data_IF_591420989996
#
_entry.id   IF_591420989996
#
_cell.length_a   1.000
_cell.length_b   1.000
_cell.length_c   1.000
_cell.angle_alpha   90.00
_cell.angle_beta   90.00
_cell.angle_gamma   90.00
#
_symmetry.space_group_name_H-M   'P 1'
#
loop_
_entity.id
_entity.type
_entity.pdbx_description
1 polymer ?
#
# COMPACT_ATOMS: atom_id res chain seq x y z
N UNK A 1 -17.70 3.09 18.48
CA UNK A 1 -17.05 2.08 17.49
C UNK A 1 -15.48 2.16 17.11
N UNK A 2 -14.80 1.40 16.68
CA UNK A 2 -13.73 1.84 16.12
C UNK A 2 -13.67 2.70 15.08
N UNK A 3 -13.00 3.95 14.91
CA UNK A 3 -13.32 4.49 13.43
C UNK A 3 -12.67 4.10 12.33
N UNK A 4 -13.54 2.48 12.01
CA UNK A 4 -12.97 2.04 10.73
C UNK A 4 -12.81 3.13 9.40
N UNK A 5 -11.83 2.66 8.79
CA UNK A 5 -11.22 3.81 7.63
C UNK A 5 -11.26 2.97 6.38
N UNK A 6 -11.18 1.84 6.53
CA UNK A 6 -11.84 1.26 5.05
C UNK A 6 -12.61 -0.08 5.62
N UNK A 7 -13.95 -0.20 5.01
CA UNK A 7 -14.62 -1.67 5.58
C UNK A 7 -15.46 -2.11 4.21
N UNK A 8 -14.17 -3.38 3.94
CA UNK A 8 -15.07 -4.26 2.93
C UNK A 8 -16.38 -5.30 3.57
N UNK A 9 -16.94 -5.25 2.32
CA UNK A 9 -18.17 -6.73 2.50
C UNK A 9 -18.52 -7.37 1.44
N UNK A 10 -18.00 -8.62 1.41
CA UNK A 10 -18.31 -9.62 0.65
C UNK A 10 -17.96 -9.41 -1.18
N UNK A 11 -16.57 -8.54 -0.89
CA UNK A 11 -15.94 -7.94 -2.13
C UNK A 11 -15.56 -9.15 -2.91
N UNK A 12 -16.42 -9.37 -4.13
CA UNK A 12 -16.22 -10.07 -5.62
C UNK A 12 -15.39 -9.54 -6.53
N UNK A 13 -14.44 -9.64 -7.19
CA UNK A 13 -13.78 -9.63 -8.29
C UNK A 13 -13.58 -10.53 -8.78
N UNK A 14 -13.91 -10.43 -10.73
CA UNK A 14 -13.45 -11.34 -11.88
C UNK A 14 -12.61 -10.70 -12.28
N UNK A 15 -12.16 -11.76 -13.39
CA UNK A 15 -11.30 -10.90 -14.61
C UNK A 15 -11.81 -11.97 -16.00
N UNK A 16 -12.96 -11.77 -16.89
CA UNK A 16 -13.78 -12.79 -17.43
C UNK A 16 -14.32 -13.95 -16.61
N UNK A 17 -13.78 -15.16 -16.76
CA UNK A 17 -14.80 -16.36 -16.02
C UNK A 17 -13.89 -16.71 -14.51
N UNK A 18 -12.50 -15.94 -14.58
CA UNK A 18 -11.55 -16.01 -13.69
C UNK A 18 -12.39 -15.08 -12.10
N UNK A 19 -12.62 -16.08 -11.10
CA UNK A 19 -13.21 -15.31 -9.79
C UNK A 19 -11.66 -15.13 -9.25
N UNK A 20 -11.35 -14.13 -9.06
CA UNK A 20 -10.13 -13.72 -7.82
C UNK A 20 -10.11 -13.42 -6.51
N UNK A 21 -11.40 -12.61 -6.72
CA UNK A 21 -11.66 -12.49 -4.74
C UNK A 21 -13.07 -12.62 -5.02
N UNK A 22 -12.87 -13.81 -3.54
CA UNK A 22 -14.47 -14.85 -3.75
C UNK A 22 -15.12 -14.43 -2.44
N UNK A 23 -15.40 -13.10 -2.19
CA UNK A 23 -15.76 -12.65 -1.10
C UNK A 23 -15.31 -12.32 0.46
N UNK A 24 -14.77 -10.91 0.05
CA UNK A 24 -13.27 -10.17 0.81
C UNK A 24 -14.28 -9.85 1.96
N UNK A 25 -14.42 -9.96 3.35
CA UNK A 25 -14.50 -9.30 4.36
C UNK A 25 -13.35 -8.61 5.06
N UNK A 26 -13.63 -7.42 5.59
CA UNK A 26 -12.71 -6.58 5.97
C UNK A 26 -12.55 -5.71 6.12
N UNK A 27 -12.61 -5.11 7.57
CA UNK A 27 -12.25 -3.42 8.41
C UNK A 27 -10.87 -3.53 8.98
N UNK A 28 -10.50 -1.79 8.33
CA UNK A 28 -9.71 -1.59 9.39
C UNK A 28 -9.56 -0.64 10.00
N UNK A 29 -9.10 -0.06 10.90
CA UNK A 29 -9.70 0.71 11.85
C UNK A 29 -8.11 2.01 11.89
N UNK A 30 -8.31 3.25 11.65
CA UNK A 30 -7.41 4.45 11.66
C UNK A 30 -6.22 4.24 12.11
N UNK A 31 -5.31 4.39 11.96
CA UNK A 31 -4.12 4.09 12.46
C UNK A 31 -3.54 2.83 13.00
N UNK A 32 -4.27 1.64 12.01
CA UNK A 32 -3.66 0.13 12.10
C UNK A 32 -2.62 0.38 10.80
N UNK A 33 -1.92 -0.49 11.27
CA UNK A 33 -1.21 -1.78 9.97
C UNK A 33 -1.61 -3.14 10.07
N UNK A 34 -1.71 -3.47 8.84
CA UNK A 34 -2.22 -4.28 8.00
C UNK A 34 -1.29 -5.04 6.95
N UNK A 35 -0.72 -6.14 7.40
CA UNK A 35 0.35 -6.62 6.81
C UNK A 35 -0.63 -7.99 6.05
N UNK A 36 -0.61 -8.51 4.54
CA UNK A 36 -1.48 -8.79 3.44
C UNK A 36 -0.47 -10.14 3.11
N UNK A 37 -0.21 -10.92 3.59
CA UNK A 37 0.57 -12.19 2.66
C UNK A 37 -0.62 -13.54 1.76
N UNK A 38 0.48 -14.13 1.69
CA UNK A 38 0.30 -15.37 0.81
C UNK A 38 0.73 -15.48 -0.62
N UNK A 39 0.50 -16.93 -0.85
CA UNK A 39 1.11 -17.49 -2.43
C UNK A 39 0.59 -16.42 -3.73
N UNK A 40 1.65 -16.31 -4.25
CA UNK A 40 1.62 -15.16 -5.69
C UNK A 40 -0.12 -15.92 -6.11
N UNK A 41 -1.32 -15.24 -6.82
CA UNK A 41 -1.94 -15.29 -7.56
C UNK A 41 -3.13 -15.19 -6.41
N UNK A 42 -2.87 -15.50 -5.46
CA UNK A 42 -4.43 -15.36 -4.51
C UNK A 42 -4.79 -14.18 -4.18
N UNK A 43 -4.91 -12.84 -5.11
CA UNK A 43 -5.46 -11.56 -5.01
C UNK A 43 -5.10 -10.71 -3.78
N UNK A 44 -3.96 -10.89 -3.75
CA UNK A 44 -3.66 -9.57 -2.47
C UNK A 44 -3.54 -8.10 -3.29
N UNK A 45 -2.85 -8.52 -4.84
CA UNK A 45 -2.74 -6.92 -5.41
C UNK A 45 -4.13 -6.64 -5.58
N UNK A 46 -4.82 -7.34 -6.62
CA UNK A 46 -6.21 -7.19 -6.76
C UNK A 46 -6.79 -6.30 -5.10
N UNK A 47 -6.93 -7.16 -4.41
CA UNK A 47 -7.62 -6.51 -3.10
C UNK A 47 -6.92 -5.32 -3.04
N UNK A 48 -5.99 -4.65 -3.13
CA UNK A 48 -5.03 -3.28 -3.25
C UNK A 48 -5.97 -2.28 -4.09
N UNK A 49 -5.79 -2.86 -5.26
CA UNK A 49 -6.53 -1.69 -6.41
C UNK A 49 -7.82 -1.61 -6.54
N UNK A 50 -8.28 -2.77 -5.89
CA UNK A 50 -10.19 -2.32 -5.62
C UNK A 50 -10.00 -1.58 -4.50
N UNK A 51 -9.55 -0.95 -3.21
CA UNK A 51 -9.37 -0.42 -2.39
C UNK A 51 -9.18 0.86 -2.64
N UNK A 52 -8.49 1.74 -3.52
CA UNK A 52 -8.01 2.63 -4.41
C UNK A 52 -8.57 3.05 -5.99
N UNK A 53 -9.26 1.89 -6.10
CA UNK A 53 -10.30 1.71 -6.91
C UNK A 53 -9.67 2.03 -8.43
N UNK A 54 -8.61 1.27 -8.62
CA UNK A 54 -8.21 1.14 -9.69
C UNK A 54 -8.33 0.01 -10.85
N UNK A 55 -9.19 -1.13 -9.96
CA UNK A 55 -9.91 -2.15 -10.13
C UNK A 55 -11.26 -2.38 -9.36
N UNK A 56 -12.04 -2.13 -10.56
CA UNK A 56 -13.86 -2.47 -10.49
C UNK A 56 -13.76 -4.12 -10.05
N UNK A 57 -15.39 -4.01 -9.44
CA UNK A 57 -15.34 -5.21 -8.14
C UNK A 57 -16.97 -5.20 -9.17
N UNK A 58 -17.27 -6.59 -9.28
CA UNK A 58 -18.83 -6.69 -9.48
C UNK A 58 -19.57 -7.20 -8.31
N UNK A 59 -19.42 -7.66 -7.25
CA UNK A 59 -20.27 -7.93 -6.02
C UNK A 59 -19.51 -7.36 -4.83
N UNK A 60 -20.66 -6.83 -3.72
CA UNK A 60 -20.31 -6.87 -2.60
C UNK A 60 -19.99 -4.99 -1.90
N UNK A 61 -19.45 -4.59 -1.03
CA UNK A 61 -19.67 -2.83 -0.87
C UNK A 61 -18.24 -2.97 -0.21
N UNK A 62 -17.90 -1.45 -0.75
CA UNK A 62 -16.39 -0.94 -0.11
C UNK A 62 -16.26 0.44 -0.06
N UNK A 63 -16.16 0.98 1.47
CA UNK A 63 -16.03 2.22 1.80
C UNK A 63 -14.99 2.29 2.13
N UNK A 64 -14.28 3.48 1.62
CA UNK A 64 -13.22 4.17 2.55
C UNK A 64 -13.46 6.06 2.76
N UNK A 65 -13.17 5.97 4.61
CA UNK A 65 -13.10 7.36 5.29
C UNK A 65 -14.35 7.64 5.22
N UNK A 66 -15.75 6.48 5.17
CA UNK A 66 -16.96 6.62 5.09
C UNK A 66 -17.30 7.11 3.91
N UNK A 67 -16.77 6.90 2.43
CA UNK A 67 -17.51 7.09 1.55
C UNK A 67 -17.35 6.00 0.81
N UNK A 68 -18.89 5.83 -0.16
CA UNK A 68 -18.78 4.29 -0.33
C UNK A 68 -18.63 4.38 -1.66
N UNK A 69 -17.27 3.30 -2.48
CA UNK A 69 -16.55 3.37 -3.45
C UNK A 69 -17.83 2.75 -4.52
N UNK A 70 -18.23 4.10 -5.94
CA UNK A 70 -18.68 4.03 -6.89
C UNK A 70 -17.94 4.11 -8.07
N UNK A 71 -17.69 3.15 -8.46
CA UNK A 71 -17.03 2.63 -9.99
C UNK A 71 -17.40 4.09 -10.92
N UNK A 72 -18.60 4.22 -11.13
CA UNK A 72 -19.28 4.83 -12.50
C UNK A 72 -19.45 6.30 -11.96
N UNK A 73 -18.82 6.93 -11.01
CA UNK A 73 -19.07 8.48 -10.40
C UNK A 73 -17.41 8.71 -10.36
N UNK A 74 -16.92 9.33 -11.72
CA UNK A 74 -15.33 9.80 -11.94
C UNK A 74 -15.31 10.62 -10.93
N UNK A 75 -15.89 11.83 -10.45
CA UNK A 75 -16.12 12.67 -9.21
C UNK A 75 -15.63 11.80 -7.91
N UNK A 76 -16.59 11.21 -7.39
CA UNK A 76 -15.89 10.15 -6.39
C UNK A 76 -14.78 9.43 -6.40
N UNK A 77 -14.50 8.98 -7.68
CA UNK A 77 -13.07 8.38 -7.54
C UNK A 77 -12.35 9.01 -7.68
N UNK A 78 -12.13 10.15 -7.97
CA UNK A 78 -10.83 11.42 -7.85
C UNK A 78 -11.16 11.81 -6.48
N UNK A 79 -11.90 11.88 -5.79
CA UNK A 79 -12.03 12.26 -4.61
C UNK A 79 -11.39 11.13 -3.59
N UNK A 80 -12.06 9.47 -3.64
CA UNK A 80 -11.22 8.52 -2.93
C UNK A 80 -9.90 8.25 -3.22
N UNK A 81 -9.19 9.00 -4.70
CA UNK A 81 -7.76 8.81 -4.83
C UNK A 81 -6.58 10.12 -4.07
N UNK A 82 -7.52 10.48 -3.25
CA UNK A 82 -7.15 11.73 -3.06
C UNK A 82 -6.89 11.49 -1.27
N UNK A 83 -7.55 10.40 -0.78
CA UNK A 83 -7.66 10.02 0.75
C UNK A 83 -6.47 8.61 0.80
N UNK A 84 -6.03 7.83 -0.48
CA UNK A 84 -5.67 6.96 -0.52
C UNK A 84 -4.95 7.05 -1.21
N UNK A 85 -3.60 6.99 -1.01
CA UNK A 85 -2.12 6.54 -1.27
C UNK A 85 -1.67 5.29 -1.62
N UNK A 86 -1.03 5.09 -3.14
CA UNK A 86 -0.44 3.77 -3.02
C UNK A 86 0.52 3.65 -3.71
N UNK A 87 1.62 2.84 -3.13
CA UNK A 87 3.11 2.84 -3.63
C UNK A 87 2.93 1.13 -4.27
N UNK A 88 3.71 1.28 -5.86
CA UNK A 88 3.59 0.03 -6.52
C UNK A 88 4.86 -0.85 -6.40
N UNK A 89 4.88 -2.07 -6.72
CA UNK A 89 6.09 -2.87 -6.98
C UNK A 89 7.44 -2.33 -7.72
N UNK A 90 6.98 -1.84 -8.93
CA UNK A 90 7.52 -0.26 -10.13
C UNK A 90 7.25 0.72 -9.42
N UNK A 91 8.54 1.59 -9.42
CA UNK A 91 8.36 2.71 -8.93
C UNK A 91 7.67 3.56 -8.99
N UNK A 92 7.38 3.76 -11.09
CA UNK A 92 6.51 4.37 -11.53
C UNK A 92 6.66 5.71 -11.39
N UNK A 93 8.07 6.43 -11.40
CA UNK A 93 8.23 7.45 -11.50
C UNK A 93 8.07 8.39 -12.95
N UNK A 94 7.78 9.34 -13.33
CA UNK A 94 7.96 9.80 -14.31
C UNK A 94 9.31 10.54 -14.29
N UNK A 95 10.23 9.82 -15.62
CA UNK A 95 11.36 9.79 -15.94
C UNK A 95 12.00 10.99 -16.87
N UNK A 96 11.00 11.99 -17.17
CA UNK A 96 11.11 13.33 -17.67
C UNK A 96 11.26 14.33 -16.89
N UNK A 97 10.66 14.23 -15.48
CA UNK A 97 10.80 14.75 -13.83
C UNK A 97 12.01 14.77 -13.16
N UNK A 98 12.55 15.75 -12.59
CA UNK A 98 13.31 15.74 -11.38
C UNK A 98 12.65 15.00 -10.07
N UNK A 99 13.35 14.50 -9.02
CA UNK A 99 13.01 13.98 -8.34
C UNK A 99 11.88 14.59 -7.47
N UNK A 100 12.30 16.32 -7.31
CA UNK A 100 11.39 17.16 -6.63
C UNK A 100 9.84 17.17 -7.19
N UNK A 101 9.59 17.31 -9.27
CA UNK A 101 8.57 17.43 -9.49
C UNK A 101 7.94 16.08 -9.26
N UNK A 102 8.69 15.17 -9.62
CA UNK A 102 7.44 13.82 -9.30
C UNK A 102 6.74 14.30 -7.89
N UNK A 103 7.32 14.64 -6.60
CA UNK A 103 6.43 14.65 -5.72
C UNK A 103 5.67 15.52 -5.50
N UNK A 104 6.13 16.96 -6.13
CA UNK A 104 5.27 17.97 -6.32
C UNK A 104 3.94 18.14 -7.35
N UNK A 105 4.00 17.11 -8.27
CA UNK A 105 3.53 16.67 -9.41
C UNK A 105 1.58 16.78 -9.14
N UNK A 106 1.14 15.81 -8.25
CA UNK A 106 -0.18 15.68 -7.91
C UNK A 106 -0.74 16.56 -7.11
N UNK A 107 -0.09 17.15 -6.29
CA UNK A 107 -0.63 18.28 -5.28
C UNK A 107 -0.71 19.27 -5.89
N UNK A 108 0.07 20.09 -7.09
CA UNK A 108 0.13 21.11 -8.01
C UNK A 108 -1.24 20.84 -8.64
N UNK A 109 -1.45 19.95 -9.47
CA UNK A 109 -2.61 19.89 -9.65
C UNK A 109 -4.07 19.32 -10.15
N UNK A 110 -3.66 18.40 -8.74
CA UNK A 110 -4.88 18.25 -7.48
C UNK A 110 -5.63 18.77 -7.18
N UNK A 111 -4.53 19.59 -5.62
CA UNK A 111 -4.93 20.71 -4.48
C UNK A 111 -4.96 21.77 -5.30
N UNK A 112 -3.83 21.79 -6.82
CA UNK A 112 -3.84 23.15 -6.68
C UNK A 112 -2.79 24.23 -5.39
N UNK A 113 -2.09 23.31 -5.14
CA UNK A 113 -0.72 24.01 -4.40
C UNK A 113 0.11 25.24 -4.81
N UNK A 114 0.09 26.21 -4.18
CA UNK A 114 1.26 26.98 -5.13
C UNK A 114 2.86 26.28 -5.32
N UNK A 115 3.61 26.67 -5.91
CA UNK A 115 4.72 26.42 -5.98
C UNK A 115 5.55 26.16 -5.16
N UNK A 116 5.42 27.44 -4.55
CA UNK A 116 6.69 27.79 -3.33
C UNK A 116 6.29 26.47 -2.21
N UNK A 117 4.78 26.59 -1.72
CA UNK A 117 4.54 25.32 -1.06
C UNK A 117 4.90 23.94 -0.99
N UNK A 118 4.55 23.43 -2.61
CA UNK A 118 4.74 22.57 -3.25
C UNK A 118 6.12 21.96 -2.96
N UNK A 119 6.90 22.82 -3.33
CA UNK A 119 8.31 22.70 -2.85
C UNK A 119 9.11 22.75 -1.35
N UNK A 120 8.43 23.28 -0.91
CA UNK A 120 8.54 23.56 0.64
C UNK A 120 8.24 22.11 1.07
N UNK A 121 6.87 21.52 0.96
CA UNK A 121 6.24 19.91 1.46
C UNK A 121 7.54 19.30 0.61
N UNK A 122 7.71 19.33 -0.35
CA UNK A 122 8.14 18.34 -1.32
C UNK A 122 9.69 17.29 -0.94
N UNK A 123 10.92 19.24 -0.44
CA UNK A 123 11.74 18.86 0.26
C UNK A 123 11.44 18.15 1.66
N UNK A 124 10.95 18.44 2.25
CA UNK A 124 10.41 17.98 3.73
C UNK A 124 10.12 16.69 3.66
N UNK A 125 9.51 15.82 2.73
CA UNK A 125 8.82 14.80 2.41
C UNK A 125 11.06 14.14 1.91
N UNK A 126 11.02 14.48 1.16
CA UNK A 126 12.53 13.93 0.57
C UNK A 126 13.31 13.61 1.53
N UNK A 127 13.55 14.75 3.16
CA UNK A 127 14.38 14.72 3.76
C UNK A 127 14.03 13.68 4.79
N UNK A 128 12.47 13.29 4.71
CA UNK A 128 11.90 11.84 5.64
C UNK A 128 12.77 10.66 5.03
N UNK A 129 12.42 10.53 3.92
CA UNK A 129 12.59 9.45 3.08
C UNK A 129 14.88 9.33 2.61
N UNK A 130 15.11 10.05 3.90
CA UNK A 130 16.78 10.28 3.35
C UNK A 130 17.32 10.74 2.23
N UNK A 131 16.61 11.46 1.14
CA UNK A 131 16.77 11.95 -0.10
C UNK A 131 17.05 13.66 -0.35
N UNK A 132 17.52 14.57 0.99
CA UNK A 132 16.79 16.21 1.00
C UNK A 132 17.88 16.72 -0.23
N UNK A 133 19.00 15.89 -0.90
CA UNK A 133 19.89 16.51 -1.47
C UNK A 133 19.53 16.07 -3.08
N UNK A 134 18.83 14.97 -2.81
CA UNK A 134 18.19 14.28 -4.22
C UNK A 134 16.92 15.26 -5.30
N UNK A 135 16.59 16.29 -4.71
CA UNK A 135 15.70 17.32 -5.13
C UNK A 135 15.44 17.41 -6.67
N UNK A 136 16.70 17.78 -7.36
CA UNK A 136 16.74 18.03 -9.02
C UNK A 136 17.53 16.71 -9.49
N UNK A 137 17.59 15.58 -8.81
CA UNK A 137 18.21 14.59 -9.66
C UNK A 137 17.16 13.95 -10.44
N UNK A 138 17.57 13.57 -11.39
CA UNK A 138 16.57 12.48 -12.04
C UNK A 138 16.89 11.16 -11.98
N UNK A 139 15.22 10.41 -12.14
CA UNK A 139 14.78 9.07 -11.43
C UNK A 139 16.44 7.93 -11.91
N UNK A 140 17.00 8.18 -13.61
CA UNK A 140 17.80 7.54 -13.64
C UNK A 140 19.39 7.52 -12.95
N UNK A 141 19.29 8.34 -12.32
CA UNK A 141 20.54 8.85 -11.19
C UNK A 141 20.42 8.55 -9.92
N UNK A 142 19.30 7.38 -9.83
CA UNK A 142 19.15 7.28 -8.62
C UNK A 142 18.79 5.59 -8.31
N UNK A 143 19.62 4.76 -7.23
CA UNK A 143 19.55 3.83 -7.05
C UNK A 143 18.14 2.75 -7.04
N UNK A 144 17.90 1.81 -7.02
CA UNK A 144 16.19 1.70 -7.58
C UNK A 144 15.43 1.79 -5.62
N UNK A 145 16.42 1.51 -4.55
CA UNK A 145 16.24 1.84 -3.08
C UNK A 145 15.73 2.99 -3.07
N UNK A 146 16.44 3.76 -3.60
CA UNK A 146 15.77 5.63 -3.71
C UNK A 146 15.10 6.07 -4.54
N UNK A 147 14.78 5.30 -5.89
CA UNK A 147 13.23 5.31 -6.41
C UNK A 147 11.74 5.33 -5.60
N UNK A 148 12.16 3.95 -5.38
CA UNK A 148 11.14 3.44 -4.66
C UNK A 148 11.01 4.55 -2.96
N UNK A 149 11.89 5.37 -2.62
CA UNK A 149 11.70 5.94 -1.72
C UNK A 149 11.50 7.52 -1.99
N UNK A 150 11.43 7.84 -3.24
CA UNK A 150 11.06 8.84 -3.48
C UNK A 150 9.23 8.32 -4.07
N UNK A 151 9.01 7.66 -4.54
CA UNK A 151 7.95 6.86 -4.66
C UNK A 151 6.96 6.90 -3.28
N UNK A 152 7.59 6.52 -2.44
CA UNK A 152 6.74 6.90 -0.81
C UNK A 152 6.58 8.80 -1.08
N UNK A 153 7.47 8.77 -1.04
CA UNK A 153 7.61 10.14 -0.71
C UNK A 153 6.52 11.07 -1.89
N UNK A 154 6.12 10.64 -2.60
CA UNK A 154 5.25 11.14 -4.07
C UNK A 154 3.63 10.43 -3.32
N UNK A 155 3.64 9.70 -3.22
CA UNK A 155 2.43 9.61 -2.20
C UNK A 155 2.09 10.13 -0.86
N UNK A 156 3.03 10.25 0.03
CA UNK A 156 2.67 11.02 1.37
C UNK A 156 2.40 12.40 0.87
N UNK A 157 3.06 13.34 -0.53
CA UNK A 157 2.61 14.22 -0.54
C UNK A 157 1.17 14.72 -0.52
N UNK A 158 0.28 13.87 -1.30
CA UNK A 158 -1.22 13.98 -0.91
C UNK A 158 -2.06 13.70 0.19
N UNK A 159 -0.90 13.88 1.26
CA UNK A 159 -1.07 13.59 2.30
C UNK A 159 -2.61 12.76 2.57
N UNK A 160 -2.28 11.06 2.29
CA UNK A 160 -3.58 10.33 2.16
C UNK A 160 -4.09 9.95 3.70
N UNK A 161 -5.14 9.31 3.83
CA UNK A 161 -5.52 9.00 4.98
C UNK A 161 -5.17 7.47 5.00
N UNK A 162 -5.01 6.76 4.31
CA UNK A 162 -4.28 5.35 3.74
C UNK A 162 -3.30 4.96 3.09
N UNK A 163 -2.41 4.22 3.24
CA UNK A 163 -1.45 4.19 2.39
C UNK A 163 -1.27 2.82 2.65
N UNK A 164 -1.89 2.34 0.62
CA UNK A 164 -1.46 0.89 -0.13
C UNK A 164 -0.21 0.56 -0.11
N UNK A 165 0.80 -0.77 -0.04
CA UNK A 165 1.98 -1.02 -0.44
C UNK A 165 1.87 -1.98 -1.17
N UNK A 166 2.02 -2.07 -2.41
CA UNK A 166 1.98 -3.40 -3.22
C UNK A 166 3.09 -3.80 -3.16
N UNK A 167 4.02 -5.01 -2.59
CA UNK A 167 5.51 -5.41 -2.82
C UNK A 167 6.05 -4.49 -2.99
N UNK A 168 6.27 -3.92 -2.47
CA UNK A 168 7.13 -2.94 -2.74
C UNK A 168 8.83 -2.73 -2.43
N UNK A 169 9.24 -3.94 -1.71
CA UNK A 169 10.51 -4.17 -2.05
C UNK A 169 10.68 -5.51 -2.85
N UNK A 170 9.99 -6.08 -3.53
CA UNK A 170 10.42 -7.13 -4.63
C UNK A 170 11.40 -6.94 -5.90
N UNK A 171 10.92 -5.29 -6.00
CA UNK A 171 12.02 -5.25 -7.12
C UNK A 171 13.56 -4.61 -7.02
N UNK A 172 13.90 -5.26 -5.69
CA UNK A 172 14.85 -4.52 -5.15
C UNK A 172 15.98 -5.14 -4.81
N UNK A 173 16.97 -5.01 -5.02
CA UNK A 173 18.39 -5.62 -4.66
C UNK A 173 18.45 -5.75 -2.77
N UNK A 174 18.42 -7.21 -2.18
CA UNK A 174 18.50 -7.29 -1.03
C UNK A 174 18.87 -6.30 0.30
N UNK A 175 20.12 -6.16 -0.51
CA UNK A 175 21.59 -5.03 0.90
C UNK A 175 20.18 -3.18 0.51
N UNK A 176 19.34 -3.48 -0.74
CA UNK A 176 18.65 -1.90 -0.51
C UNK A 176 17.46 -2.14 0.28
N UNK A 177 16.55 -3.51 0.68
CA UNK A 177 14.92 -3.60 1.40
C UNK A 177 14.90 -2.83 2.32
N UNK A 178 16.17 -3.21 3.03
CA UNK A 178 16.21 -2.54 4.41
C UNK A 178 15.98 -0.87 4.95
N UNK A 179 16.52 -0.09 3.69
CA UNK A 179 16.20 1.86 3.51
C UNK A 179 15.10 1.59 3.48
N UNK A 180 14.20 0.93 2.22
CA UNK A 180 12.65 1.11 2.24
C UNK A 180 12.03 0.67 3.50
N UNK A 181 11.99 -0.35 4.30
CA UNK A 181 11.44 -1.04 5.11
C UNK A 181 11.32 0.00 6.65
N UNK A 182 12.77 0.40 6.31
CA UNK A 182 12.47 1.64 7.95
C UNK A 182 11.97 2.92 7.58
N UNK A 183 12.13 3.26 6.42
CA UNK A 183 10.94 4.45 6.04
C UNK A 183 9.68 4.09 6.16
N UNK A 184 8.82 2.85 5.67
CA UNK A 184 7.52 2.22 6.29
C UNK A 184 7.53 2.02 7.68
N UNK A 185 8.32 1.88 8.10
CA UNK A 185 8.65 1.52 9.89
C UNK A 185 7.92 2.73 10.59
N UNK A 186 8.64 3.95 10.32
CA UNK A 186 8.49 5.39 10.40
C UNK A 186 7.82 5.99 10.24
N UNK A 187 6.82 5.85 9.26
CA UNK A 187 5.45 5.77 8.74
C UNK A 187 4.31 4.86 10.02
N UNK A 188 4.44 3.47 10.18
CA UNK A 188 3.52 3.55 11.16
C UNK A 188 3.96 3.59 12.40
N UNK A 189 4.73 3.72 13.14
CA UNK A 189 5.25 4.84 13.94
C UNK A 189 4.80 5.96 14.34
N UNK A 190 4.35 6.31 13.14
CA UNK A 190 3.68 8.07 13.28
C UNK A 190 2.05 7.82 13.31
N UNK A 191 1.83 6.74 13.35
CA UNK A 191 0.23 6.33 13.31
C UNK A 191 -0.51 6.38 11.78
N UNK A 192 0.45 6.24 10.51
CA UNK A 192 -0.08 5.86 9.31
C UNK A 192 -1.02 4.94 9.39
N UNK A 193 -2.38 5.01 8.83
CA UNK A 193 -3.08 3.23 8.29
C UNK A 193 -2.34 2.98 7.56
N UNK A 194 -1.61 1.61 7.48
CA UNK A 194 -1.32 0.76 6.09
C UNK A 194 -1.76 -0.29 5.64
N UNK A 195 -2.05 -0.61 4.73
CA UNK A 195 -2.27 -1.99 4.01
C UNK A 195 -1.29 -2.72 3.16
N UNK A 196 -0.47 -3.42 3.53
CA UNK A 196 0.77 -3.69 2.72
C UNK A 196 0.84 -4.83 2.91
N UNK A 197 1.15 -5.41 0.95
CA UNK A 197 1.33 -6.81 0.16
C UNK A 197 2.90 -7.36 0.93
N UNK A 198 3.05 -8.03 1.29
CA UNK A 198 4.74 -8.52 1.48
C UNK A 198 5.07 -9.26 1.75
N UNK A 199 6.04 -9.92 0.84
CA UNK A 199 6.89 -10.92 1.66
C UNK A 199 8.52 -11.08 2.30
N UNK A 200 8.10 -10.06 3.29
CA UNK A 200 9.58 -9.70 4.37
C UNK A 200 8.43 -10.58 5.69
N UNK A 201 8.74 -11.40 6.04
CA UNK A 201 7.40 -11.71 7.08
C UNK A 201 8.47 -11.69 8.48
N UNK A 202 10.17 -10.90 8.76
CA UNK A 202 10.12 -10.67 9.49
C UNK A 202 9.95 -9.20 9.62
N UNK A 203 9.43 -8.51 8.90
CA UNK A 203 9.16 -7.12 8.76
C UNK A 203 7.68 -7.20 9.35
N UNK A 204 6.98 -8.26 8.67
CA UNK A 204 5.18 -8.00 9.03
C UNK A 204 5.20 -8.25 10.49
N UNK A 205 6.09 -9.16 10.75
CA UNK A 205 6.04 -9.51 12.62
C UNK A 205 6.02 -8.42 13.36
N UNK A 206 7.16 -8.02 13.05
CA UNK A 206 7.38 -6.29 13.59
C UNK A 206 6.38 -5.42 13.44
N UNK A 207 6.39 -4.95 12.74
CA UNK A 207 5.40 -3.84 12.62
C UNK A 207 3.74 -3.72 12.31
N UNK A 208 3.19 -4.89 11.69
CA UNK A 208 1.53 -4.68 12.05
C UNK A 208 1.23 -5.12 13.23
N UNK A 209 0.01 -4.72 13.52
CA UNK A 209 -1.21 -5.01 14.43
C UNK A 209 -1.99 -6.44 13.82
N UNK A 210 -1.86 -6.11 12.68
CA UNK A 210 -3.13 -7.95 12.16
C UNK A 210 -2.06 -7.73 10.81
N UNK A 211 -2.18 -9.14 10.62
CA UNK A 211 -1.87 -10.13 9.54
C UNK A 211 -3.20 -10.56 8.74
N UNK A 212 -3.28 -10.61 7.97
CA UNK A 212 -4.30 -11.41 6.97
C UNK A 212 -3.50 -12.76 5.75
N UNK A 213 -4.28 -13.48 6.02
CA UNK A 213 -3.08 -14.99 4.70
C UNK A 213 -4.21 -14.73 3.76
N UNK A 214 -3.95 -14.60 3.15
CA UNK A 214 -5.06 -14.81 1.30
C UNK A 214 -4.70 -15.95 1.01
N UNK A 215 -5.60 -16.98 0.93
CA UNK A 215 -5.26 -18.22 -0.35
C UNK A 215 -6.69 -18.41 -1.13
N UNK A 216 -6.47 -18.64 -2.29
CA UNK A 216 -7.14 -19.08 -3.38
C UNK A 216 -8.62 -18.13 -3.19
N UNK A 217 -8.13 -16.46 -3.38
CA UNK A 217 -9.08 -15.77 -3.31
C UNK A 217 -10.15 -15.35 -2.43
N UNK A 218 -9.83 -15.92 -0.94
CA UNK A 218 -9.98 -15.60 -0.20
C UNK A 218 -9.20 -15.58 1.06
N UNK A 219 -9.88 -14.57 2.51
CA UNK A 219 -8.93 -14.26 3.73
C UNK A 219 -9.55 -15.51 4.46
N UNK A 220 -8.15 -16.30 4.22
CA UNK A 220 -8.87 -17.54 4.46
C UNK A 220 -7.95 -17.76 6.56
N UNK A 221 -6.93 -16.92 7.06
CA UNK A 221 -6.58 -17.08 8.35
C UNK A 221 -6.15 -15.46 8.71
N UNK A 222 -6.77 -14.93 9.86
CA UNK A 222 -6.79 -13.67 10.05
C UNK A 222 -6.22 -13.17 11.77
N UNK A 223 -5.40 -12.80 12.26
CA UNK A 223 -4.61 -12.40 13.43
C UNK A 223 -3.77 -11.57 13.62
N UNK A 224 -3.62 -11.40 14.83
CA UNK A 224 -2.32 -10.73 15.37
C UNK A 224 -1.16 -11.32 15.24
N UNK A 225 0.33 -10.89 14.54
CA UNK A 225 1.74 -11.23 14.25
C UNK A 225 2.24 -12.85 15.08
N UNK A 226 2.17 -12.59 16.47
CA UNK A 226 2.04 -13.73 17.30
C UNK A 226 1.61 -15.02 17.04
N UNK A 227 0.04 -14.33 16.65
CA UNK A 227 -0.68 -15.77 16.59
C UNK A 227 -0.50 -16.63 15.51
N UNK A 228 -0.68 -15.40 14.32
CA UNK A 228 -0.56 -16.32 13.04
C UNK A 228 0.87 -16.92 12.44
N UNK A 229 2.02 -16.32 12.97
CA UNK A 229 3.29 -16.71 12.23
C UNK A 229 3.63 -17.99 13.82
N UNK A 230 3.54 -17.66 14.88
CA UNK A 230 3.38 -18.63 16.22
C UNK A 230 2.51 -19.81 16.41
N UNK A 231 1.13 -19.90 15.88
CA UNK A 231 0.25 -20.84 15.89
C UNK A 231 -0.46 -20.63 14.80
N UNK A 232 -0.28 -21.21 13.75
CA UNK A 232 -1.17 -20.87 12.07
C UNK A 232 -2.09 -22.13 12.68
N UNK A 233 -3.38 -21.90 12.60
CA UNK A 233 -4.45 -22.93 12.49
C UNK A 233 -4.66 -24.01 11.68
N UNK A 234 -4.66 -22.82 10.30
CA UNK A 234 -5.57 -23.69 8.92
C UNK A 234 -3.86 -24.76 8.08
N UNK A 235 -3.86 -25.54 7.67
CA UNK A 235 -3.09 -26.18 6.74
C UNK A 235 -2.60 -25.60 5.68
N UNK A 236 -3.04 -24.71 4.97
CA UNK A 236 -2.67 -24.21 3.73
C UNK A 236 -1.86 -23.02 4.61
N UNK A 237 -1.91 -22.12 5.39
CA UNK A 237 -0.61 -21.28 6.62
C UNK A 237 0.11 -21.87 6.88
N UNK A 238 -0.01 -23.17 7.62
CA UNK A 238 1.26 -23.55 7.96
C UNK A 238 2.48 -24.26 6.90
N UNK A 239 1.62 -24.57 5.42
CA UNK A 239 2.14 -24.98 4.06
C UNK A 239 3.01 -24.04 3.96
N UNK A 240 2.46 -23.14 3.85
CA UNK A 240 2.95 -21.55 3.76
C UNK A 240 4.37 -21.23 3.89
N UNK A 241 4.26 -20.78 5.74
CA UNK A 241 4.89 -20.58 6.05
C UNK A 241 6.51 -21.42 6.84
N UNK A 242 6.42 -22.72 6.11
CA UNK A 242 7.42 -23.63 5.95
C UNK A 242 7.96 -23.31 4.98
N UNK A 243 7.46 -23.36 3.78
CA UNK A 243 8.21 -23.17 2.42
C UNK A 243 8.97 -21.66 2.62
N UNK A 244 8.58 -20.84 3.71
CA UNK A 244 9.54 -19.74 3.47
C UNK A 244 10.41 -19.62 4.23
N UNK A 245 10.84 -21.09 5.36
CA UNK A 245 12.27 -21.18 6.15
C UNK A 245 13.06 -22.54 5.11
N UNK A 246 12.41 -22.70 4.39
CA UNK A 246 13.78 -23.39 3.10
C UNK A 246 14.05 -23.11 2.59
#
# INVERSE_FOLDING_TARGET
>A
MPDTIVDIRGLRKRFGDNEVLKGIDLGVTRGEVIAIIGKSGSGKSTLLRCINGLETFQDGALTVDGEALKHHDAKAMRALRQHVGMIFQSFNLFPHLTVGRNVMLAPALVKQRAAKDGEAQARKLLERVGLAEKFNAMPDQLSGGQQQRVAIARALAMEPAVLLCDEITSALDPELVGEVLRVVESLADDGMTLLMVTHEMGFARKVSDRVVFMHAGRIHEMGSPAALFGNPQTPELKQFLSALHG
#
